data_IF_555930929460
#
_entry.id   IF_555930929460
#
_cell.length_a   1.000
_cell.length_b   1.000
_cell.length_c   1.000
_cell.angle_alpha   90.00
_cell.angle_beta   90.00
_cell.angle_gamma   90.00
#
_symmetry.space_group_name_H-M   'P 1'
#
loop_
_entity.id
_entity.type
_entity.pdbx_description
1 polymer ?
#
# COMPACT_ATOMS: atom_id res chain seq x y z
N UNK A 1 48.95 -66.82 -25.28
CA UNK A 1 49.07 -66.02 -24.56
C UNK A 1 47.84 -65.11 -25.05
N UNK A 2 46.59 -64.95 -24.62
CA UNK A 2 45.73 -64.12 -24.91
C UNK A 2 44.90 -63.07 -23.99
N UNK A 3 45.36 -61.67 -24.40
CA UNK A 3 45.02 -60.87 -24.11
C UNK A 3 43.33 -60.38 -24.15
N UNK A 4 42.87 -60.84 -22.97
CA UNK A 4 41.13 -60.58 -22.94
C UNK A 4 41.25 -58.57 -22.27
N UNK A 5 40.66 -57.79 -23.82
CA UNK A 5 40.98 -56.56 -23.39
C UNK A 5 39.34 -56.17 -22.81
N UNK A 6 39.26 -55.88 -21.57
CA UNK A 6 37.62 -55.21 -20.67
C UNK A 6 37.36 -54.06 -21.24
N UNK A 7 36.59 -54.66 -21.90
CA UNK A 7 35.42 -53.31 -22.31
C UNK A 7 35.05 -52.77 -21.43
N UNK A 8 35.40 -51.70 -20.42
CA UNK A 8 34.90 -50.80 -19.68
C UNK A 8 33.70 -50.11 -20.11
N UNK A 9 32.67 -49.81 -20.85
CA UNK A 9 31.62 -49.20 -21.33
C UNK A 9 31.04 -48.71 -20.09
N UNK A 10 31.76 -46.93 -20.04
CA UNK A 10 31.11 -46.04 -19.37
C UNK A 10 29.88 -46.02 -19.48
N UNK A 11 28.40 -46.54 -19.06
CA UNK A 11 27.49 -45.56 -19.36
C UNK A 11 27.28 -44.67 -18.74
N UNK A 12 27.95 -42.97 -19.00
CA UNK A 12 27.42 -41.93 -18.13
C UNK A 12 25.75 -41.48 -19.25
N UNK A 13 24.79 -41.66 -18.15
CA UNK A 13 23.81 -40.88 -18.39
C UNK A 13 23.73 -40.05 -19.09
N UNK A 14 22.73 -39.10 -19.45
CA UNK A 14 22.58 -37.89 -20.27
C UNK A 14 21.77 -37.19 -19.04
N UNK A 15 22.64 -36.09 -17.83
CA UNK A 15 22.30 -35.47 -16.90
C UNK A 15 21.61 -34.35 -17.52
N UNK A 16 20.29 -34.77 -17.05
CA UNK A 16 19.13 -33.55 -17.19
C UNK A 16 20.00 -32.25 -17.17
N UNK A 17 20.07 -31.40 -17.61
CA UNK A 17 20.50 -29.83 -17.37
C UNK A 17 19.20 -29.25 -16.27
N UNK A 18 19.92 -28.10 -15.37
CA UNK A 18 18.93 -28.03 -13.92
C UNK A 18 18.13 -27.51 -14.74
N UNK A 19 16.88 -27.38 -14.34
CA UNK A 19 16.35 -25.74 -14.57
C UNK A 19 16.77 -24.83 -14.69
N UNK A 20 16.05 -23.85 -15.50
CA UNK A 20 16.48 -22.31 -15.74
C UNK A 20 16.96 -21.80 -14.54
N UNK A 21 17.34 -21.84 -13.54
CA UNK A 21 17.94 -20.96 -12.38
C UNK A 21 17.16 -19.55 -12.38
N UNK A 22 16.02 -19.27 -11.70
CA UNK A 22 15.09 -17.85 -12.31
C UNK A 22 15.71 -17.22 -11.12
N UNK A 23 16.78 -15.85 -11.50
CA UNK A 23 17.14 -14.86 -10.30
C UNK A 23 16.26 -14.05 -10.53
N UNK A 24 15.08 -14.10 -9.70
CA UNK A 24 13.97 -13.17 -10.09
C UNK A 24 13.94 -11.91 -9.11
N UNK A 25 15.98 -11.83 -8.37
CA UNK A 25 15.89 -10.74 -7.23
C UNK A 25 17.14 -9.61 -7.70
N UNK A 26 17.53 -9.50 -8.89
CA UNK A 26 18.35 -8.24 -9.42
C UNK A 26 17.81 -7.48 -9.39
N UNK A 27 16.68 -7.00 -10.41
CA UNK A 27 16.40 -5.63 -10.69
C UNK A 27 14.59 -5.77 -10.94
N UNK A 28 13.71 -5.91 -10.18
CA UNK A 28 12.36 -5.89 -10.45
C UNK A 28 11.96 -4.52 -10.40
N UNK A 29 11.19 -3.80 -11.14
CA UNK A 29 10.31 -2.82 -11.02
C UNK A 29 9.87 -2.69 -9.81
N UNK A 30 9.67 -1.78 -8.92
CA UNK A 30 8.48 -1.73 -7.65
C UNK A 30 7.52 -1.89 -8.01
N UNK A 31 6.52 -2.85 -7.89
CA UNK A 31 5.20 -3.21 -7.98
C UNK A 31 4.12 -1.77 -7.84
N UNK A 32 3.62 -1.03 -8.79
CA UNK A 32 2.68 -0.12 -8.68
C UNK A 32 1.28 -0.69 -8.97
N UNK A 33 0.60 -0.71 -7.81
CA UNK A 33 -0.71 -0.36 -7.77
C UNK A 33 -1.59 0.88 -8.15
N UNK A 34 -2.14 1.03 -9.26
CA UNK A 34 -3.16 2.64 -9.15
C UNK A 34 -4.89 1.83 -9.19
N UNK A 35 -5.05 2.03 -7.38
CA UNK A 35 -7.03 1.79 -6.89
C UNK A 35 -7.35 3.04 -7.25
N UNK A 36 -8.05 3.51 -8.01
CA UNK A 36 -9.23 4.79 -8.02
C UNK A 36 -8.02 6.12 -8.08
N UNK A 37 -7.99 6.59 -7.08
CA UNK A 37 -7.26 8.22 -6.59
C UNK A 37 -6.36 7.62 -5.65
N UNK A 38 -5.90 6.15 -5.81
CA UNK A 38 -4.97 5.69 -4.33
C UNK A 38 -3.28 4.97 -5.17
N UNK A 39 -2.68 5.02 -4.76
CA UNK A 39 -1.22 4.78 -5.29
C UNK A 39 -0.72 4.00 -4.72
N UNK A 40 -0.28 2.37 -4.90
CA UNK A 40 -0.08 2.04 -3.69
C UNK A 40 1.11 0.81 -4.02
N UNK A 41 2.39 1.34 -3.48
CA UNK A 41 3.93 0.61 -4.01
C UNK A 41 4.25 -0.25 -3.05
N UNK A 42 4.27 -1.49 -3.80
CA UNK A 42 5.49 -2.94 -2.94
C UNK A 42 7.05 -2.12 -3.02
N UNK A 43 7.33 -2.01 -1.77
CA UNK A 43 8.51 -1.85 -1.13
C UNK A 43 8.96 -2.73 0.18
N UNK A 44 10.03 -3.13 0.29
CA UNK A 44 10.57 -4.40 1.14
C UNK A 44 9.65 -4.81 2.28
N UNK A 45 8.83 -6.08 0.96
CA UNK A 45 7.53 -6.67 1.66
C UNK A 45 6.69 -6.15 2.20
N UNK A 46 6.26 -4.85 1.79
CA UNK A 46 5.16 -3.84 2.33
C UNK A 46 4.71 -3.16 1.45
N UNK A 47 3.22 -3.10 1.45
CA UNK A 47 2.55 -2.48 0.71
C UNK A 47 2.13 -1.06 1.66
N UNK A 48 2.71 0.07 0.80
CA UNK A 48 3.21 1.39 1.06
C UNK A 48 2.25 2.48 0.15
N UNK A 49 1.16 2.79 1.22
CA UNK A 49 0.55 4.18 0.20
C UNK A 49 1.13 5.54 0.21
N UNK A 50 1.53 5.72 -1.09
CA UNK A 50 1.67 7.04 -1.37
C UNK A 50 1.10 8.13 -1.00
N UNK A 51 -0.09 8.23 -0.93
CA UNK A 51 -0.86 8.93 -0.37
C UNK A 51 -1.18 9.65 1.61
N UNK A 52 0.01 9.14 2.14
CA UNK A 52 0.71 9.42 3.57
C UNK A 52 0.01 10.80 3.54
N UNK A 53 0.36 12.00 2.50
CA UNK A 53 -0.34 13.49 3.23
C UNK A 53 -1.41 13.47 3.08
N UNK A 54 -2.52 12.38 2.48
CA UNK A 54 -4.03 12.60 3.32
C UNK A 54 -4.07 12.24 4.69
N UNK A 55 -3.71 12.08 5.20
CA UNK A 55 -3.64 11.86 6.88
C UNK A 55 -3.26 13.49 7.78
N UNK A 56 -2.56 14.02 7.27
CA UNK A 56 -2.49 15.32 8.12
C UNK A 56 -3.71 16.32 7.13
N UNK A 57 -4.36 16.39 5.82
CA UNK A 57 -5.55 17.01 5.28
C UNK A 57 -6.43 16.61 6.02
N UNK A 58 -6.71 15.19 6.42
CA UNK A 58 -8.14 14.92 7.25
C UNK A 58 -8.18 15.21 8.46
N UNK A 59 -6.75 15.55 9.54
CA UNK A 59 -6.70 15.93 10.58
C UNK A 59 -6.77 17.66 10.55
N UNK A 60 -6.66 18.31 9.32
CA UNK A 60 -6.98 19.57 9.46
C UNK A 60 -8.53 20.12 9.03
N UNK A 61 -8.80 18.96 8.39
CA UNK A 61 -10.32 18.78 7.76
C UNK A 61 -11.46 18.50 8.97
N UNK A 62 -10.73 17.62 10.15
CA UNK A 62 -11.59 17.25 11.22
C UNK A 62 -11.06 18.45 12.01
N UNK A 63 -10.19 19.45 12.18
CA UNK A 63 -10.46 20.26 13.41
C UNK A 63 -11.01 21.54 13.07
N UNK A 64 -11.19 21.93 11.11
CA UNK A 64 -12.25 22.69 11.06
C UNK A 64 -13.44 22.26 11.06
N UNK A 65 -13.79 21.22 11.08
CA UNK A 65 -15.30 20.39 11.06
C UNK A 65 -15.41 21.18 12.45
N UNK A 66 -14.90 20.98 13.74
CA UNK A 66 -15.10 20.53 15.36
C UNK A 66 -15.53 22.05 15.26
N UNK A 67 -14.62 23.11 14.92
CA UNK A 67 -14.27 24.75 15.27
C UNK A 67 -15.77 25.45 14.62
N UNK A 68 -16.03 24.78 13.34
CA UNK A 68 -17.17 24.94 12.50
C UNK A 68 -18.67 24.30 13.33
N UNK A 69 -18.51 23.15 13.95
CA UNK A 69 -19.80 22.77 14.53
C UNK A 69 -19.97 23.63 15.77
N UNK A 70 -18.72 23.97 16.73
CA UNK A 70 -18.58 25.25 17.82
C UNK A 70 -19.51 26.30 17.60
N UNK A 71 -19.23 26.47 16.22
CA UNK A 71 -19.44 28.39 16.13
C UNK A 71 -20.95 28.49 15.55
N UNK A 72 -21.62 27.37 15.30
CA UNK A 72 -22.56 26.61 14.77
C UNK A 72 -23.75 26.75 16.04
N UNK A 73 -23.14 26.07 16.87
CA UNK A 73 -24.07 25.75 18.13
C UNK A 73 -24.25 27.17 18.98
N UNK A 74 -22.75 27.71 18.88
CA UNK A 74 -23.28 29.22 19.87
C UNK A 74 -24.20 30.42 19.18
N UNK A 75 -24.31 30.20 17.55
CA UNK A 75 -24.71 30.82 16.70
C UNK A 75 -26.32 30.67 16.85
N UNK A 76 -26.74 29.30 17.29
CA UNK A 76 -28.10 28.66 17.50
C UNK A 76 -28.37 29.10 18.86
N UNK A 77 -27.59 29.09 19.76
CA UNK A 77 -28.16 30.03 21.18
C UNK A 77 -28.25 31.29 21.09
N UNK A 78 -27.37 31.99 20.20
CA UNK A 78 -27.77 33.46 20.15
C UNK A 78 -28.56 33.58 19.84
N UNK A 79 -28.98 32.96 18.61
CA UNK A 79 -30.33 33.06 17.67
C UNK A 79 -31.59 32.46 18.94
N UNK A 80 -31.52 31.50 19.76
CA UNK A 80 -33.02 31.34 20.43
C UNK A 80 -32.97 32.81 21.69
N UNK A 81 -31.85 33.50 22.18
CA UNK A 81 -31.88 33.84 23.18
C UNK A 81 -32.47 35.58 22.24
N UNK A 82 -32.14 35.89 21.38
CA UNK A 82 -32.42 36.85 20.60
C UNK A 82 -34.10 36.34 20.61
N UNK A 83 -34.53 35.34 19.57
CA UNK A 83 -35.85 35.00 19.92
C UNK A 83 -36.92 34.87 21.26
N UNK A 84 -36.17 34.81 21.92
CA UNK A 84 -37.02 34.89 23.24
C UNK A 84 -37.25 36.10 23.62
N UNK A 85 -36.02 37.09 23.42
CA UNK A 85 -36.50 38.61 23.99
C UNK A 85 -37.17 39.00 22.60
N UNK A 86 -37.19 38.72 21.94
CA UNK A 86 -38.84 39.49 20.95
C UNK A 86 -39.91 38.59 20.87
N UNK A 87 -39.81 37.52 21.03
CA UNK A 87 -41.38 36.76 21.41
C UNK A 87 -41.82 37.42 23.31
N UNK A 88 -40.70 37.59 24.03
CA UNK A 88 -41.31 38.75 25.36
C UNK A 88 -41.03 40.24 25.43
N UNK A 89 -41.25 40.40 24.23
CA UNK A 89 -41.45 42.14 24.14
C UNK A 89 -42.97 42.26 23.42
#
# INVERSE_FOLDING_TARGET
>A
MNRMRRFSESFRSPSKSAPPHFDAEGEAEPIQLQLGTSVLRYENRMWLNEDSGSNEAVKELLAKNQALEAENQLLRFKMGVLLDMVCMA
#
